data_IF_543916320869
#
_entry.id   IF_543916320869
#
_cell.length_a   1.000
_cell.length_b   1.000
_cell.length_c   1.000
_cell.angle_alpha   90.00
_cell.angle_beta   90.00
_cell.angle_gamma   90.00
#
_symmetry.space_group_name_H-M   'P 1'
#
loop_
_entity.id
_entity.type
_entity.pdbx_description
1 polymer ?
#
# COMPACT_ATOMS: atom_id res chain seq x y z
N UNK A 1 -3.77 -5.88 -5.96
CA UNK A 1 -4.03 -6.04 -4.35
C UNK A 1 -3.90 -4.63 -3.78
N UNK A 2 -4.75 -3.83 -2.83
CA UNK A 2 -4.33 -2.95 -1.86
C UNK A 2 -3.94 -3.28 -0.11
N UNK A 3 -2.48 -2.66 0.03
CA UNK A 3 -2.42 -3.08 1.07
C UNK A 3 -2.61 -2.19 2.33
N UNK A 4 -3.12 -2.71 3.51
CA UNK A 4 -3.72 -1.92 4.21
C UNK A 4 -4.58 -0.93 3.81
N UNK A 5 -5.03 -1.71 2.79
CA UNK A 5 -6.64 -1.01 2.58
C UNK A 5 -7.59 -1.13 3.68
N UNK A 6 -7.67 -1.42 4.58
CA UNK A 6 -9.07 -1.28 5.91
C UNK A 6 -10.00 -0.68 4.98
N UNK A 7 -9.98 0.50 6.00
CA UNK A 7 -11.04 1.68 6.32
C UNK A 7 -11.04 2.37 4.69
N UNK A 8 -10.13 2.29 3.59
CA UNK A 8 -9.82 3.19 2.41
C UNK A 8 -11.02 3.37 1.87
N UNK A 9 -11.25 3.96 0.99
CA UNK A 9 -12.70 4.19 -0.37
C UNK A 9 -11.75 3.64 -1.96
N UNK A 10 -10.39 3.55 -1.40
CA UNK A 10 -10.40 2.53 -2.90
C UNK A 10 -10.81 1.42 -3.92
N UNK A 11 -11.16 0.75 -2.69
CA UNK A 11 -12.19 -0.61 -3.33
C UNK A 11 -13.43 0.11 -4.21
N UNK A 12 -14.02 1.12 -3.14
CA UNK A 12 -15.41 1.33 -3.71
C UNK A 12 -15.11 1.85 -5.24
N UNK A 13 -14.10 2.52 -5.30
CA UNK A 13 -13.63 3.16 -6.81
C UNK A 13 -13.75 1.93 -7.59
N UNK A 14 -13.11 0.97 -6.92
CA UNK A 14 -12.35 0.14 -7.74
C UNK A 14 -13.63 -0.34 -8.53
N UNK A 15 -14.52 -0.59 -7.40
CA UNK A 15 -15.69 -1.58 -7.84
C UNK A 15 -16.68 -0.89 -8.90
N UNK A 16 -16.72 0.79 -8.47
CA UNK A 16 -17.43 1.79 -9.49
C UNK A 16 -16.73 1.60 -10.97
N UNK A 17 -15.62 1.57 -10.80
CA UNK A 17 -14.93 1.52 -12.40
C UNK A 17 -15.06 -0.10 -13.05
N UNK A 18 -15.71 -0.98 -12.27
CA UNK A 18 -15.98 -2.33 -13.18
C UNK A 18 -14.60 -3.27 -12.97
N UNK A 19 -13.44 -2.58 -11.85
CA UNK A 19 -12.71 -3.77 -11.55
C UNK A 19 -13.01 -4.82 -11.00
N UNK A 20 -12.48 -6.20 -11.79
CA UNK A 20 -12.45 -7.42 -11.04
C UNK A 20 -11.44 -7.98 -10.30
N UNK A 21 -11.54 -9.04 -9.42
CA UNK A 21 -10.10 -9.71 -8.95
C UNK A 21 -9.31 -8.57 -8.15
N UNK A 22 -10.21 -8.46 -7.11
CA UNK A 22 -9.47 -7.35 -6.17
C UNK A 22 -9.49 -7.94 -4.86
N UNK A 23 -7.97 -7.32 -4.48
CA UNK A 23 -7.79 -8.21 -3.03
C UNK A 23 -7.00 -7.26 -1.94
N UNK A 24 -7.83 -6.97 -0.65
CA UNK A 24 -7.72 -6.20 -0.02
C UNK A 24 -6.97 -6.85 1.08
N UNK A 25 -6.17 -6.16 1.82
CA UNK A 25 -5.00 -6.96 2.81
C UNK A 25 -4.85 -5.75 3.77
N UNK A 26 -5.12 -6.31 5.36
CA UNK A 26 -4.96 -5.21 6.58
C UNK A 26 -4.71 -5.98 7.77
N UNK A 27 -3.53 -5.30 8.45
CA UNK A 27 -3.64 -6.43 9.76
C UNK A 27 -4.91 -6.11 10.74
N UNK A 28 -5.86 -4.65 10.60
CA UNK A 28 -7.09 -4.51 11.48
C UNK A 28 -8.09 -4.91 10.64
N UNK A 29 -8.43 -6.37 11.45
CA UNK A 29 -9.66 -7.43 11.02
C UNK A 29 -10.97 -5.91 11.04
N UNK A 30 -11.08 -4.89 12.29
CA UNK A 30 -12.16 -4.36 12.39
C UNK A 30 -11.98 -3.13 11.11
N UNK A 31 -10.71 -2.55 11.10
CA UNK A 31 -11.10 -1.95 9.33
C UNK A 31 -12.10 -2.74 8.46
N UNK A 32 -11.73 -3.86 8.28
CA UNK A 32 -11.60 -4.21 7.20
C UNK A 32 -13.91 -4.39 6.80
N UNK A 33 -14.10 -4.91 8.47
CA UNK A 33 -15.40 -5.24 8.72
C UNK A 33 -16.51 -3.89 8.72
N UNK A 34 -15.62 -3.03 8.90
CA UNK A 34 -16.25 -1.62 8.58
C UNK A 34 -16.55 -1.16 7.19
N UNK A 35 -15.60 -1.39 6.42
CA UNK A 35 -15.47 -1.58 4.75
C UNK A 35 -16.63 -2.53 4.11
N UNK A 36 -16.20 -3.46 4.83
CA UNK A 36 -17.66 -4.88 4.70
C UNK A 36 -19.16 -4.20 4.99
N UNK A 37 -19.15 -3.81 5.70
CA UNK A 37 -20.30 -2.84 5.96
C UNK A 37 -20.47 -2.15 5.21
N UNK A 38 -20.00 -0.85 4.65
CA UNK A 38 -20.03 -0.15 3.79
C UNK A 38 -20.38 -0.78 2.40
N UNK A 39 -19.80 -1.78 1.87
CA UNK A 39 -19.91 -2.14 0.93
C UNK A 39 -21.40 -2.81 0.67
N UNK A 40 -21.88 -3.25 1.65
CA UNK A 40 -23.05 -4.80 1.38
C UNK A 40 -22.33 -5.70 0.82
N UNK A 41 -23.21 -5.55 -0.01
CA UNK A 41 -23.27 -7.21 -1.18
C UNK A 41 -22.28 -6.91 -1.81
N UNK A 42 -21.84 -5.69 -2.55
CA UNK A 42 -20.47 -5.79 -3.05
C UNK A 42 -19.09 -6.45 -2.13
N UNK A 43 -19.29 -6.16 -1.16
CA UNK A 43 -18.32 -7.31 -0.14
C UNK A 43 -17.63 -8.73 -0.56
N UNK A 44 -18.66 -8.85 -0.75
CA UNK A 44 -18.08 -10.63 -1.85
C UNK A 44 -17.71 -10.55 -2.87
N UNK A 45 -17.65 -9.72 -3.63
CA UNK A 45 -16.96 -9.71 -4.78
C UNK A 45 -15.29 -9.14 -4.38
N UNK A 46 -14.96 -9.38 -2.85
CA UNK A 46 -13.49 -8.80 -2.86
C UNK A 46 -12.86 -9.81 -2.14
N UNK A 47 -11.84 -10.60 -2.36
CA UNK A 47 -10.92 -11.06 -1.92
C UNK A 47 -10.45 -10.65 -0.27
N UNK A 48 -10.72 -10.69 0.81
CA UNK A 48 -9.98 -9.64 2.42
C UNK A 48 -9.45 -10.89 2.71
N UNK A 49 -8.17 -10.43 3.19
CA UNK A 49 -6.88 -11.19 4.17
C UNK A 49 -6.62 -10.37 5.27
N UNK A 50 -6.48 -10.67 6.51
CA UNK A 50 -6.40 -10.15 7.24
C UNK A 50 -5.05 -10.91 8.01
N UNK A 51 -3.82 -9.90 7.87
CA UNK A 51 -2.81 -10.33 8.24
C UNK A 51 -1.27 -9.14 8.27
N UNK A 52 0.01 -9.12 9.27
CA UNK A 52 0.22 -8.68 8.33
C UNK A 52 1.08 -8.69 7.70
N UNK A 53 1.80 -7.58 6.65
CA UNK A 53 2.05 -7.96 5.32
C UNK A 53 3.58 -8.41 5.65
N UNK A 54 4.46 -8.29 6.59
CA UNK A 54 5.63 -9.03 6.89
C UNK A 54 5.49 -11.08 6.76
N UNK A 55 4.21 -11.15 7.61
CA UNK A 55 4.04 -12.61 7.08
C UNK A 55 3.36 -13.07 6.34
N UNK A 56 2.55 -12.20 5.44
CA UNK A 56 1.92 -12.57 4.18
C UNK A 56 2.81 -13.57 3.16
N UNK A 57 1.90 -14.49 2.83
CA UNK A 57 2.71 -15.29 1.34
C UNK A 57 1.22 -15.48 0.64
N UNK A 58 1.54 -14.32 -0.67
CA UNK A 58 0.54 -15.09 -1.40
C UNK A 58 0.55 -15.93 -2.26
N UNK A 59 -0.25 -16.84 -2.58
CA UNK A 59 -0.30 -18.12 -3.57
C UNK A 59 -0.40 -17.28 -5.09
N UNK A 60 -1.19 -16.18 -5.24
CA UNK A 60 -1.13 -15.64 -6.97
C UNK A 60 -0.25 -14.63 -6.55
N UNK A 61 0.11 -14.07 -8.79
CA UNK A 61 0.36 -12.97 -8.86
C UNK A 61 -0.67 -11.84 -8.83
N UNK A 62 -0.16 -10.59 -8.41
CA UNK A 62 -0.69 -9.72 -8.69
C UNK A 62 -0.56 -8.59 -10.09
N UNK A 63 -1.81 -8.09 -10.70
CA UNK A 63 -0.76 -7.06 -11.75
C UNK A 63 -0.63 -6.08 -11.05
N UNK A 64 -1.38 -5.04 -10.15
CA UNK A 64 -1.39 -4.04 -9.68
C UNK A 64 -1.13 -4.17 -8.03
N UNK A 65 0.15 -3.70 -7.35
CA UNK A 65 0.15 -3.86 -6.18
C UNK A 65 -0.03 -2.66 -5.66
N UNK A 66 -0.91 -1.79 -4.69
CA UNK A 66 -1.05 -0.55 -4.11
C UNK A 66 -0.51 -0.39 -2.90
N UNK A 67 0.09 0.19 -2.06
CA UNK A 67 -0.07 0.61 -0.78
C UNK A 67 0.46 1.68 -0.47
N UNK A 68 -0.63 2.14 0.01
CA UNK A 68 -0.80 3.55 1.03
C UNK A 68 -0.27 3.57 2.55
N UNK A 69 0.44 4.16 2.80
CA UNK A 69 0.81 4.30 4.09
C UNK A 69 0.76 2.92 5.07
N UNK A 70 1.49 1.72 4.47
CA UNK A 70 1.93 0.28 5.12
C UNK A 70 3.58 0.31 5.25
N UNK A 71 3.73 0.58 4.24
CA UNK A 71 5.59 0.55 4.23
C UNK A 71 6.39 1.12 4.94
N UNK A 72 5.47 2.29 5.39
CA UNK A 72 6.79 3.30 6.29
C UNK A 72 6.48 2.62 7.66
N UNK A 73 5.70 1.97 7.97
CA UNK A 73 5.66 1.59 9.48
C UNK A 73 6.94 0.15 9.38
N UNK A 74 7.47 -0.28 8.56
CA UNK A 74 8.44 -1.37 7.75
C UNK A 74 9.72 -0.36 8.50
N UNK A 75 10.25 -0.20 9.87
CA UNK A 75 11.49 0.46 10.27
C UNK A 75 12.43 -0.22 10.22
N UNK A 76 12.59 -1.48 10.45
CA UNK A 76 13.70 -2.50 10.19
C UNK A 76 14.47 -3.16 8.55
N UNK A 77 15.32 -3.48 8.99
CA UNK A 77 15.91 -4.05 7.44
C UNK A 77 15.49 -5.54 6.98
N UNK A 78 15.23 -5.81 8.38
CA UNK A 78 14.33 -7.54 7.83
C UNK A 78 13.31 -6.97 7.15
N UNK A 79 12.11 -6.25 7.69
CA UNK A 79 10.77 -5.98 7.80
C UNK A 79 10.95 -6.00 5.69
N UNK A 80 11.79 -4.73 6.02
CA UNK A 80 11.56 -4.00 4.51
C UNK A 80 11.75 -5.20 3.37
N UNK A 81 13.23 -5.80 4.14
CA UNK A 81 13.71 -7.07 3.10
C UNK A 81 12.42 -8.28 2.52
N UNK A 82 11.60 -8.47 3.55
CA UNK A 82 10.98 -9.31 3.57
C UNK A 82 9.70 -9.07 2.73
N UNK A 83 9.09 -7.77 2.94
CA UNK A 83 8.33 -7.00 2.08
C UNK A 83 8.30 -6.84 0.52
N UNK A 84 9.84 -6.50 0.29
CA UNK A 84 10.48 -6.66 -1.33
C UNK A 84 10.49 -7.92 -1.85
N UNK A 85 11.27 -8.95 -1.27
CA UNK A 85 10.90 -9.88 -1.77
C UNK A 85 9.58 -10.60 -2.07
N UNK A 86 8.66 -10.17 -1.49
CA UNK A 86 7.43 -10.58 -1.81
C UNK A 86 6.93 -9.64 -2.72
N UNK A 87 6.96 -8.85 -2.92
CA UNK A 87 6.95 -7.66 -4.35
C UNK A 87 7.59 -8.03 -5.72
N UNK A 88 8.71 -8.05 -5.39
CA UNK A 88 9.85 -8.83 -6.35
C UNK A 88 9.37 -9.71 -7.09
N UNK A 89 8.92 -10.80 -6.73
CA UNK A 89 8.17 -11.93 -6.50
C UNK A 89 6.79 -12.13 -7.50
N UNK A 90 5.88 -11.44 -6.44
CA UNK A 90 4.56 -11.37 -6.70
C UNK A 90 3.76 -10.31 -7.80
N UNK A 91 4.32 -9.08 -7.71
CA UNK A 91 4.08 -7.99 -8.80
C UNK A 91 4.30 -8.45 -10.19
N UNK A 92 3.17 -8.71 -10.76
CA UNK A 92 3.43 -8.78 -12.29
C UNK A 92 3.65 -7.95 -13.13
N UNK A 93 2.55 -6.64 -13.53
CA UNK A 93 2.97 -5.68 -13.35
C UNK A 93 3.63 -4.17 -12.87
N UNK A 94 2.55 -3.36 -11.98
CA UNK A 94 2.63 -1.96 -11.53
C UNK A 94 2.56 -2.49 -9.90
N UNK A 95 3.47 -1.39 -9.29
CA UNK A 95 3.89 -1.36 -8.19
C UNK A 95 3.55 0.63 -7.60
N UNK A 96 2.37 0.51 -7.07
CA UNK A 96 1.98 2.30 -6.69
C UNK A 96 2.22 1.75 -5.29
N UNK A 97 3.49 3.04 -5.09
CA UNK A 97 3.65 3.45 -3.10
C UNK A 97 3.18 4.59 -2.79
N UNK A 98 3.23 4.73 -1.57
CA UNK A 98 2.95 6.05 -0.75
C UNK A 98 3.06 6.07 0.75
N UNK A 99 4.06 6.50 0.70
CA UNK A 99 4.92 6.92 2.33
C UNK A 99 4.94 8.11 3.07
N UNK A 100 4.91 8.29 3.93
CA UNK A 100 5.74 9.27 4.35
C UNK A 100 6.86 9.87 4.02
N UNK A 101 6.70 11.05 3.30
CA UNK A 101 7.73 11.67 2.48
C UNK A 101 9.30 12.51 3.87
N UNK A 102 10.04 13.00 3.25
CA UNK A 102 10.97 13.31 4.37
C UNK A 102 10.42 14.79 5.25
N UNK A 103 9.82 15.01 4.63
CA UNK A 103 9.17 16.69 5.43
C UNK A 103 7.53 15.40 5.96
N UNK A 104 7.52 15.00 5.61
CA UNK A 104 5.92 14.36 6.39
C UNK A 104 6.44 13.73 8.24
N UNK A 105 5.35 13.60 8.51
CA UNK A 105 5.42 13.11 10.49
C UNK A 105 6.52 11.87 10.20
N UNK A 106 6.54 11.72 11.47
CA UNK A 106 7.82 10.79 12.29
C UNK A 106 7.28 9.57 12.81
N UNK A 107 5.84 9.92 12.69
CA UNK A 107 4.93 9.01 13.75
C UNK A 107 3.72 8.76 13.02
N UNK A 108 3.30 7.73 12.76
CA UNK A 108 1.77 7.39 12.63
C UNK A 108 0.90 7.04 13.43
N UNK A 109 -0.31 6.92 14.29
CA UNK A 109 -1.36 6.47 15.21
C UNK A 109 -0.46 6.05 16.05
N UNK A 110 0.65 7.20 16.85
CA UNK A 110 1.27 6.80 17.81
C UNK A 110 2.52 5.29 17.79
N UNK A 111 2.95 5.11 16.55
CA UNK A 111 4.42 3.94 16.03
C UNK A 111 5.17 5.45 15.05
N UNK A 112 5.96 4.63 15.48
CA UNK A 112 7.15 5.33 14.73
C UNK A 112 7.26 4.41 13.25
N UNK A 113 7.78 5.47 12.49
CA UNK A 113 7.85 5.56 10.94
C UNK A 113 8.90 6.03 10.10
N UNK A 114 9.66 5.15 9.06
CA UNK A 114 10.88 5.58 8.39
C UNK A 114 10.01 6.34 6.93
N UNK A 115 10.50 7.44 6.99
CA UNK A 115 10.26 8.60 5.97
C UNK A 115 11.41 8.30 4.48
N UNK A 116 10.68 8.78 3.19
CA UNK A 116 11.82 7.99 2.47
C UNK A 116 11.34 9.34 1.07
N UNK A 117 12.40 9.29 0.40
CA UNK A 117 12.14 10.48 -0.65
C UNK A 117 11.89 9.75 -1.77
N UNK A 118 11.51 9.99 -3.19
CA UNK A 118 11.52 9.23 -4.19
C UNK A 118 12.60 8.81 -4.59
N UNK A 119 13.84 9.23 -4.26
CA UNK A 119 15.51 8.12 -4.78
C UNK A 119 15.30 7.62 -3.62
N UNK A 120 15.26 7.66 -2.82
CA UNK A 120 15.45 6.50 -1.42
C UNK A 120 14.11 5.34 -2.22
N UNK A 121 13.02 5.34 -2.43
CA UNK A 121 11.90 4.54 -2.83
C UNK A 121 12.43 3.95 -4.71
N UNK A 122 13.12 4.98 -5.20
CA UNK A 122 13.86 4.15 -6.54
C UNK A 122 14.80 3.23 -6.54
N UNK A 123 15.40 3.79 -5.31
CA UNK A 123 16.60 2.80 -4.77
C UNK A 123 16.06 1.16 -4.69
N UNK A 124 15.56 1.50 -3.79
CA UNK A 124 14.43 0.21 -2.87
C UNK A 124 14.07 -0.52 -3.70
N UNK A 125 13.30 -0.45 -4.67
CA UNK A 125 12.75 -1.19 -6.02
C UNK A 125 13.87 -0.95 -7.12
N UNK A 126 14.56 -0.19 -7.23
CA UNK A 126 15.72 -0.36 -8.52
C UNK A 126 15.26 -2.14 -9.02
N UNK A 127 15.91 -3.17 -8.09
CA UNK A 127 16.10 -4.14 -8.96
C UNK A 127 15.41 -5.39 -9.88
N UNK A 128 14.14 -5.03 -9.37
CA UNK A 128 12.91 -5.30 -10.64
C UNK A 128 12.16 -4.52 -10.64
N UNK A 129 12.16 -3.30 -10.94
CA UNK A 129 11.23 -2.43 -11.38
C UNK A 129 12.06 -0.98 -11.45
N UNK A 130 11.36 -0.39 -12.85
CA UNK A 130 11.59 0.63 -13.25
C UNK A 130 10.77 1.87 -12.69
N UNK A 131 11.40 2.95 -12.22
CA UNK A 131 10.47 4.35 -11.78
C UNK A 131 9.98 4.83 -13.10
N UNK A 132 8.59 4.97 -12.96
CA UNK A 132 7.40 6.11 -13.67
C UNK A 132 7.29 7.10 -13.75
N UNK A 133 7.20 7.31 -12.36
CA UNK A 133 6.69 8.87 -11.70
C UNK A 133 6.65 9.02 -10.16
N UNK A 134 7.28 9.58 -9.79
CA UNK A 134 6.90 10.19 -8.37
C UNK A 134 6.24 11.40 -7.74
N UNK A 135 5.54 12.12 -6.99
CA UNK A 135 4.99 12.91 -6.73
C UNK A 135 5.21 13.15 -5.57
N UNK A 136 5.30 14.20 -4.93
CA UNK A 136 5.38 14.67 -3.51
C UNK A 136 3.82 15.43 -3.01
N UNK A 137 2.44 14.77 -2.25
CA UNK A 137 1.59 15.77 -2.02
C UNK A 137 1.40 15.52 -0.65
N UNK A 138 0.80 16.98 -0.18
CA UNK A 138 0.17 17.13 1.20
C UNK A 138 -1.55 16.54 1.10
N UNK A 139 -1.75 15.72 2.06
CA UNK A 139 -2.77 15.21 2.60
C UNK A 139 -3.12 16.00 3.83
N UNK A 140 -4.30 16.30 3.87
CA UNK A 140 -5.02 17.02 4.72
C UNK A 140 -6.18 15.97 5.58
N UNK A 141 -5.61 15.80 6.74
CA UNK A 141 -6.30 14.78 7.65
C UNK A 141 -7.65 15.29 8.14
N UNK A 142 -8.62 14.24 8.51
CA UNK A 142 -9.73 15.03 9.00
C UNK A 142 -9.80 15.90 10.58
N UNK A 143 -8.84 15.86 10.80
CA UNK A 143 -8.07 16.88 12.01
C UNK A 143 -7.60 17.72 11.78
N UNK A 144 -7.55 18.31 10.34
CA UNK A 144 -7.31 19.66 9.66
C UNK A 144 -5.57 19.65 10.03
N UNK A 145 -4.10 18.25 9.97
CA UNK A 145 -3.17 18.29 10.19
C UNK A 145 -2.83 18.09 8.51
N UNK A 146 -1.69 18.63 8.50
CA UNK A 146 -0.80 18.10 7.01
C UNK A 146 -0.19 16.82 7.20
N UNK A 147 -0.14 16.13 6.58
CA UNK A 147 0.50 14.89 6.33
C UNK A 147 1.23 14.96 4.62
N UNK A 148 2.81 15.10 4.45
CA UNK A 148 3.16 15.41 3.17
C UNK A 148 3.59 13.73 3.30
N UNK A 149 3.34 13.28 1.46
CA UNK A 149 3.72 11.93 1.03
C UNK A 149 4.19 11.90 0.12
N UNK A 150 5.44 11.17 -0.32
CA UNK A 150 5.59 10.55 -1.44
C UNK A 150 4.99 9.77 -2.34
N UNK A 151 4.49 9.84 -3.39
CA UNK A 151 3.61 8.64 -4.17
C UNK A 151 4.53 8.55 -5.51
N UNK A 152 4.70 7.14 -5.51
CA UNK A 152 5.50 6.50 -6.84
C UNK A 152 4.81 5.34 -7.33
N UNK A 153 5.44 5.29 -8.62
CA UNK A 153 4.68 4.56 -9.64
C UNK A 153 6.13 3.57 -10.11
N UNK A 154 5.78 2.66 -10.25
CA UNK A 154 6.95 1.74 -10.50
C UNK A 154 6.89 0.35 -11.56
N UNK A 155 7.05 0.59 -12.65
CA UNK A 155 6.89 -0.76 -14.08
C UNK A 155 7.33 -1.85 -13.58
N UNK A 156 7.11 -3.31 -13.31
CA UNK A 156 7.84 -4.14 -13.24
C UNK A 156 9.51 -4.09 -14.22
N UNK A 157 10.54 -4.90 -14.71
CA UNK A 157 11.11 -4.73 -15.57
C UNK A 157 10.67 -5.96 -16.34
N UNK A 158 10.55 -6.52 -18.00
CA UNK A 158 10.84 -7.13 -18.68
C UNK A 158 11.72 -8.60 -18.28
#
# INVERSE_FOLDING_TARGET
>A
IDIGGGDSKLVDFLLAECYENITVLDISEKAMERAKKRLGINAEKINWIVSDITEFKPETDYDIWHDRATFHFLTTPEQIEKYVKIIEKRVGSFLIIGTFSEQGPKKCSGLDVKQYSASELETQFSNRFKKLKCIAEDHVTPFETKQNFTFCIFEKNK
#
